data_IF_632123740318
#
_entry.id   IF_632123740318
#
_cell.length_a   1.000
_cell.length_b   1.000
_cell.length_c   1.000
_cell.angle_alpha   90.00
_cell.angle_beta   90.00
_cell.angle_gamma   90.00
#
_symmetry.space_group_name_H-M   'P 1'
#
loop_
_entity.id
_entity.type
_entity.pdbx_description
1 polymer ?
#
# COMPACT_ATOMS: atom_id res chain seq x y z
N UNK A 1 51.93 -46.04 -33.34
CA UNK A 1 50.93 -47.04 -32.88
C UNK A 1 50.19 -45.98 -31.64
N UNK A 2 49.10 -45.97 -32.02
CA UNK A 2 47.87 -46.94 -32.29
C UNK A 2 46.72 -46.52 -32.36
N UNK A 3 45.58 -46.56 -33.03
CA UNK A 3 44.11 -46.36 -33.27
C UNK A 3 43.40 -46.78 -32.69
N UNK A 4 42.20 -46.65 -31.67
CA UNK A 4 41.30 -47.18 -31.95
C UNK A 4 40.02 -46.28 -31.69
N UNK A 5 39.14 -45.86 -32.72
CA UNK A 5 38.02 -46.89 -33.32
C UNK A 5 36.76 -47.27 -32.38
N UNK A 6 35.26 -46.10 -32.26
CA UNK A 6 34.22 -46.74 -32.67
C UNK A 6 33.37 -47.42 -31.28
N UNK A 7 32.03 -47.33 -31.13
CA UNK A 7 31.11 -47.40 -30.71
C UNK A 7 29.69 -46.47 -29.83
N UNK A 8 29.02 -45.94 -31.06
CA UNK A 8 27.62 -46.25 -31.39
C UNK A 8 26.82 -47.20 -30.27
N UNK A 9 25.87 -46.44 -29.66
CA UNK A 9 24.42 -46.77 -29.70
C UNK A 9 23.35 -45.31 -30.30
N UNK A 10 22.64 -45.87 -30.84
CA UNK A 10 21.40 -45.15 -31.20
C UNK A 10 20.17 -45.46 -30.51
N UNK A 11 19.32 -44.33 -30.40
CA UNK A 11 17.73 -44.32 -29.90
C UNK A 11 17.34 -43.10 -29.94
N UNK A 12 16.29 -42.95 -31.05
CA UNK A 12 14.98 -43.37 -31.88
C UNK A 12 14.44 -42.57 -31.45
N UNK A 13 12.81 -41.87 -32.09
CA UNK A 13 11.88 -40.74 -32.44
C UNK A 13 11.96 -40.14 -32.43
N UNK A 14 12.02 -38.91 -33.00
CA UNK A 14 10.87 -38.42 -34.70
C UNK A 14 9.46 -38.82 -33.91
N UNK A 15 9.08 -37.00 -33.64
CA UNK A 15 7.56 -37.29 -34.33
C UNK A 15 7.59 -35.70 -35.47
N UNK A 16 7.46 -36.29 -36.50
CA UNK A 16 7.16 -35.32 -37.81
C UNK A 16 5.92 -33.83 -37.77
N UNK A 17 6.76 -33.23 -38.63
CA UNK A 17 5.53 -31.73 -38.90
C UNK A 17 4.83 -32.58 -39.65
N UNK A 18 4.05 -31.25 -40.17
CA UNK A 18 3.34 -30.99 -41.24
C UNK A 18 2.96 -30.10 -40.77
N UNK A 19 3.58 -29.14 -42.65
CA UNK A 19 3.69 -28.03 -43.14
C UNK A 19 2.01 -28.44 -44.01
N UNK A 20 0.97 -27.04 -44.22
CA UNK A 20 0.63 -26.63 -45.20
C UNK A 20 0.47 -27.37 -46.77
N UNK A 21 -0.93 -27.81 -47.10
CA UNK A 21 -1.40 -27.04 -48.38
C UNK A 21 -3.27 -27.28 -48.70
N UNK A 22 -3.37 -26.31 -49.56
CA UNK A 22 -4.63 -26.01 -50.03
C UNK A 22 -5.00 -26.78 -50.86
N UNK A 23 -6.25 -27.19 -51.18
CA UNK A 23 -7.09 -27.06 -52.80
C UNK A 23 -7.85 -27.71 -52.25
N UNK A 24 -9.43 -27.16 -52.98
CA UNK A 24 -10.04 -26.76 -54.30
C UNK A 24 -11.14 -27.97 -54.76
N UNK A 25 -12.20 -27.39 -55.15
CA UNK A 25 -13.38 -28.55 -55.52
C UNK A 25 -14.49 -29.10 -54.95
N UNK A 26 -15.95 -28.31 -55.47
CA UNK A 26 -16.45 -29.47 -55.93
C UNK A 26 -18.14 -29.68 -55.44
N UNK A 27 -18.89 -29.15 -55.73
CA UNK A 27 -20.26 -29.82 -56.20
C UNK A 27 -21.32 -30.94 -55.29
N UNK A 28 -22.29 -29.94 -54.97
CA UNK A 28 -24.08 -30.74 -54.80
C UNK A 28 -23.93 -32.02 -54.38
N UNK A 29 -24.59 -32.10 -53.06
CA UNK A 29 -26.06 -31.91 -53.02
C UNK A 29 -26.93 -32.20 -51.77
N UNK A 30 -28.11 -31.74 -51.48
CA UNK A 30 -29.26 -31.84 -51.17
C UNK A 30 -29.12 -32.20 -49.39
N UNK A 31 -30.47 -31.32 -48.50
CA UNK A 31 -31.36 -30.71 -48.39
C UNK A 31 -31.78 -30.39 -47.44
N UNK A 32 -32.91 -28.62 -47.88
CA UNK A 32 -33.86 -28.83 -46.76
C UNK A 32 -34.03 -29.23 -45.76
N UNK A 33 -34.64 -28.59 -44.60
CA UNK A 33 -35.09 -27.51 -44.18
C UNK A 33 -35.44 -26.79 -42.79
N UNK A 34 -35.36 -25.60 -42.71
CA UNK A 34 -36.32 -25.16 -41.60
C UNK A 34 -35.40 -24.44 -40.49
N UNK A 35 -35.57 -23.01 -40.14
CA UNK A 35 -36.95 -21.42 -40.25
C UNK A 35 -35.69 -20.74 -40.13
N UNK A 36 -35.88 -19.68 -40.69
CA UNK A 36 -36.41 -18.39 -41.37
C UNK A 36 -35.87 -17.06 -40.20
N UNK A 37 -36.12 -16.05 -40.57
CA UNK A 37 -34.71 -14.84 -40.70
C UNK A 37 -35.21 -13.54 -39.74
N UNK A 38 -34.43 -12.72 -38.97
CA UNK A 38 -34.55 -11.44 -39.72
C UNK A 38 -33.29 -10.63 -38.89
N UNK A 39 -32.38 -9.90 -39.77
CA UNK A 39 -31.89 -8.45 -39.19
C UNK A 39 -32.09 -7.75 -39.28
N UNK A 40 -32.25 -6.62 -38.33
CA UNK A 40 -32.01 -5.34 -38.52
C UNK A 40 -33.25 -3.99 -38.50
N UNK A 41 -32.49 -3.35 -37.32
CA UNK A 41 -32.77 -1.80 -37.47
C UNK A 41 -33.98 -1.10 -37.11
N UNK A 42 -34.19 -0.52 -36.14
CA UNK A 42 -33.92 1.16 -36.06
C UNK A 42 -34.59 1.82 -35.02
N UNK A 43 -34.01 2.69 -34.32
CA UNK A 43 -34.48 4.21 -33.22
C UNK A 43 -34.46 3.67 -31.91
N UNK A 44 -33.91 4.64 -31.37
CA UNK A 44 -34.13 5.52 -29.90
C UNK A 44 -34.89 5.09 -28.86
N UNK A 45 -34.40 5.45 -27.66
CA UNK A 45 -34.70 6.47 -26.73
C UNK A 45 -33.55 6.85 -25.65
N UNK A 46 -33.97 8.43 -25.77
CA UNK A 46 -33.36 9.33 -24.72
C UNK A 46 -33.26 8.77 -23.51
N UNK A 47 -32.48 9.45 -22.83
CA UNK A 47 -32.65 10.06 -21.60
C UNK A 47 -31.49 9.49 -20.27
N UNK A 48 -30.46 9.81 -19.97
CA UNK A 48 -29.64 10.65 -18.57
C UNK A 48 -29.75 9.30 -18.02
N UNK A 49 -28.42 9.21 -17.75
CA UNK A 49 -27.41 9.86 -16.41
C UNK A 49 -26.11 9.46 -16.44
N UNK A 50 -25.25 9.84 -17.22
CA UNK A 50 -23.78 9.95 -17.39
C UNK A 50 -23.35 11.10 -16.25
N UNK A 51 -22.83 10.61 -15.23
CA UNK A 51 -21.68 11.49 -14.52
C UNK A 51 -22.26 10.66 -12.68
N UNK A 52 -21.41 9.96 -12.27
CA UNK A 52 -19.78 11.06 -12.50
C UNK A 52 -18.83 8.91 -11.92
N UNK A 53 -18.60 8.64 -12.91
CA UNK A 53 -17.52 7.65 -12.45
C UNK A 53 -16.52 8.73 -12.06
N UNK A 54 -16.46 9.14 -11.30
CA UNK A 54 -15.14 9.57 -10.17
C UNK A 54 -13.86 8.55 -10.55
N UNK A 55 -13.24 8.93 -11.96
CA UNK A 55 -11.89 8.80 -11.81
C UNK A 55 -11.01 9.75 -11.15
N UNK A 56 -11.15 8.61 -9.70
CA UNK A 56 -9.69 9.09 -8.54
C UNK A 56 -8.58 9.53 -9.63
N UNK A 57 -8.00 10.52 -10.00
CA UNK A 57 -7.15 11.20 -10.12
C UNK A 57 -5.96 11.00 -8.93
N UNK A 58 -4.92 9.67 -9.35
CA UNK A 58 -4.13 9.71 -7.88
C UNK A 58 -3.64 10.96 -7.50
N UNK A 59 -3.84 10.97 -6.80
CA UNK A 59 -3.91 12.53 -5.10
C UNK A 59 -2.42 11.97 -4.97
N UNK A 60 -1.18 12.78 -5.70
CA UNK A 60 -0.03 12.82 -5.91
C UNK A 60 0.67 13.15 -4.81
N UNK A 61 0.26 13.98 -3.93
CA UNK A 61 0.06 14.60 -2.86
C UNK A 61 0.34 13.14 -1.87
N UNK A 62 -0.06 11.89 -1.80
CA UNK A 62 0.12 10.87 -1.02
C UNK A 62 1.81 9.70 -1.68
N UNK A 63 2.09 10.24 -2.80
CA UNK A 63 3.69 9.74 -2.82
C UNK A 63 4.86 10.37 -2.74
N UNK A 64 5.18 11.41 -2.05
CA UNK A 64 5.86 11.90 -1.43
C UNK A 64 5.96 11.19 0.04
N UNK A 65 5.41 10.52 0.22
CA UNK A 65 5.79 9.43 1.55
C UNK A 65 7.08 8.31 1.38
N UNK A 66 7.60 8.34 2.86
CA UNK A 66 8.65 7.34 2.63
C UNK A 66 7.49 6.40 3.28
N UNK A 67 7.93 4.71 3.17
CA UNK A 67 7.13 3.74 3.83
C UNK A 67 8.22 3.01 4.59
N UNK A 68 8.19 2.85 6.23
CA UNK A 68 8.88 2.32 7.17
C UNK A 68 10.43 3.17 6.75
N UNK A 69 10.27 4.76 6.13
CA UNK A 69 12.04 5.43 6.23
C UNK A 69 12.65 4.90 4.65
N UNK A 70 11.54 4.45 4.16
CA UNK A 70 11.95 3.55 2.79
C UNK A 70 11.78 4.67 1.80
N UNK A 71 11.85 5.19 0.06
CA UNK A 71 11.30 5.68 -0.14
C UNK A 71 10.72 4.44 -1.59
N UNK A 72 9.69 5.27 -2.00
CA UNK A 72 8.86 5.00 -2.96
C UNK A 72 9.78 4.90 -3.93
N UNK A 73 9.41 4.07 -5.36
CA UNK A 73 10.20 3.88 -6.64
C UNK A 73 9.06 5.56 -7.60
N UNK A 74 9.78 5.63 -8.56
CA UNK A 74 9.08 6.66 -9.42
C UNK A 74 7.23 6.19 -9.77
N UNK A 75 6.62 6.80 -10.27
CA UNK A 75 5.71 6.99 -11.23
C UNK A 75 4.57 5.70 -10.42
N UNK A 76 4.01 6.08 -9.06
CA UNK A 76 3.08 5.42 -8.24
C UNK A 76 1.72 5.19 -8.70
N UNK A 77 1.04 4.23 -9.26
CA UNK A 77 0.23 4.42 -9.58
C UNK A 77 -1.28 3.77 -8.46
N UNK A 78 -1.02 3.56 -7.12
CA UNK A 78 -1.75 3.09 -6.33
C UNK A 78 -0.89 2.50 -4.54
N UNK A 79 -1.77 2.82 -3.87
CA UNK A 79 -0.88 2.54 -2.76
C UNK A 79 -2.23 1.93 -1.62
N UNK A 80 -1.87 0.27 -1.01
CA UNK A 80 -2.74 -0.16 -0.50
C UNK A 80 -1.76 -0.35 0.87
N UNK A 81 -2.44 -0.30 2.08
CA UNK A 81 -1.97 -0.21 3.50
C UNK A 81 -3.06 -1.41 3.70
N UNK A 82 -1.95 -2.19 4.32
CA UNK A 82 -2.38 -3.56 5.22
C UNK A 82 -1.86 -3.71 6.71
N UNK A 83 -2.45 -4.31 7.34
CA UNK A 83 -2.01 -4.61 8.72
C UNK A 83 -0.58 -4.58 9.73
N UNK A 84 0.33 -5.34 8.42
CA UNK A 84 1.97 -5.82 8.49
C UNK A 84 2.53 -5.21 7.27
N UNK A 85 2.03 -4.90 5.88
CA UNK A 85 2.61 -4.26 4.80
C UNK A 85 1.89 -3.41 3.89
N UNK A 86 2.66 -2.64 3.52
CA UNK A 86 2.19 -1.62 2.44
C UNK A 86 2.82 -2.26 0.93
N UNK A 87 1.91 -2.21 -0.05
CA UNK A 87 1.96 -2.59 -1.29
C UNK A 87 1.56 -0.96 -2.45
N UNK A 88 2.61 -0.89 -2.96
CA UNK A 88 2.74 0.26 -3.71
C UNK A 88 3.02 -0.26 -5.08
N UNK A 89 1.73 -0.22 -6.20
CA UNK A 89 2.05 -0.19 -7.46
C UNK A 89 2.42 0.48 -8.16
N UNK A 90 3.30 0.95 -9.14
CA UNK A 90 4.32 1.64 -9.86
C UNK A 90 4.27 0.92 -11.08
N UNK A 91 4.03 2.44 -12.16
CA UNK A 91 4.25 2.25 -13.62
C UNK A 91 5.49 2.07 -13.76
N UNK A 92 6.19 1.02 -13.36
CA UNK A 92 7.87 0.77 -14.09
C UNK A 92 7.80 -0.93 -13.94
N UNK A 93 8.81 -1.31 -14.66
CA UNK A 93 9.30 -2.49 -14.83
C UNK A 93 9.97 -3.11 -13.74
N UNK A 94 10.16 -4.35 -13.84
CA UNK A 94 10.74 -4.99 -12.41
C UNK A 94 12.58 -4.48 -12.31
N UNK A 95 12.69 -4.27 -13.68
CA UNK A 95 14.58 -4.24 -14.14
C UNK A 95 14.53 -2.84 -13.03
N UNK A 96 13.78 -1.89 -14.09
CA UNK A 96 13.96 0.03 -13.14
C UNK A 96 13.46 0.21 -11.56
N UNK A 97 13.30 -1.27 -11.00
CA UNK A 97 12.33 -1.71 -9.73
C UNK A 97 13.48 -1.51 -8.92
N UNK A 98 14.52 -2.79 -9.56
CA UNK A 98 15.92 -3.53 -8.61
C UNK A 98 17.30 -2.11 -8.86
N UNK A 99 17.12 -1.46 -10.09
CA UNK A 99 17.97 -0.48 -10.01
C UNK A 99 17.67 0.63 -9.73
N UNK A 100 16.44 1.24 -8.89
CA UNK A 100 16.09 1.84 -7.67
C UNK A 100 16.29 1.49 -6.71
N UNK A 101 16.20 0.54 -6.33
CA UNK A 101 16.71 -0.32 -4.95
C UNK A 101 17.83 -0.37 -4.92
N UNK A 102 18.78 -0.76 -6.05
CA UNK A 102 20.17 -0.18 -5.65
C UNK A 102 21.00 0.95 -5.55
N UNK A 103 20.02 2.05 -5.95
CA UNK A 103 20.64 3.18 -6.12
C UNK A 103 20.07 3.80 -4.86
N UNK A 104 18.98 3.44 -3.85
CA UNK A 104 18.40 4.38 -2.87
C UNK A 104 18.49 3.58 -1.31
N UNK A 105 18.58 1.88 -1.72
CA UNK A 105 18.36 1.12 -0.16
C UNK A 105 20.03 1.10 0.09
N UNK A 106 20.97 1.75 0.68
CA UNK A 106 22.31 1.53 0.88
C UNK A 106 22.37 0.27 1.51
N UNK A 107 21.81 0.34 3.02
CA UNK A 107 21.85 -1.03 3.88
C UNK A 107 21.19 -2.01 3.48
N UNK A 108 21.07 -2.18 1.97
CA UNK A 108 20.50 -3.75 1.74
C UNK A 108 21.23 -4.63 0.58
N UNK A 109 21.04 -5.54 0.71
CA UNK A 109 21.35 -6.79 -0.36
C UNK A 109 20.35 -7.02 -1.18
N UNK A 110 20.41 -6.72 -2.21
CA UNK A 110 19.64 -6.45 -3.64
C UNK A 110 19.84 -7.77 -4.20
N UNK A 111 18.96 -8.78 -4.28
CA UNK A 111 18.94 -10.29 -4.57
C UNK A 111 17.86 -10.46 -5.76
N UNK A 112 18.38 -10.68 -7.27
CA UNK A 112 17.40 -11.11 -7.75
C UNK A 112 16.95 -12.48 -8.26
N UNK A 113 15.52 -12.61 -8.48
CA UNK A 113 15.04 -13.57 -8.69
C UNK A 113 14.40 -13.85 -9.87
N UNK A 114 14.24 -14.28 -10.92
CA UNK A 114 13.71 -14.40 -12.23
C UNK A 114 12.33 -13.56 -12.79
N UNK A 115 11.37 -13.76 -11.42
CA UNK A 115 10.06 -13.14 -11.06
C UNK A 115 9.74 -12.13 -10.16
N UNK A 116 11.28 -11.78 -9.71
CA UNK A 116 11.46 -10.88 -8.46
C UNK A 116 12.42 -10.32 -8.41
N UNK A 117 12.51 -9.22 -7.65
CA UNK A 117 13.55 -8.53 -6.56
C UNK A 117 13.36 -8.07 -5.24
N UNK A 118 14.00 -8.39 -4.54
CA UNK A 118 14.28 -8.47 -2.88
C UNK A 118 15.17 -7.29 -3.02
N UNK A 119 15.12 -6.61 -1.58
CA UNK A 119 16.20 -6.17 -0.91
C UNK A 119 16.10 -6.40 0.52
N UNK A 120 16.94 -6.95 0.90
CA UNK A 120 16.97 -7.59 2.23
C UNK A 120 18.13 -6.64 3.20
N UNK A 121 17.42 -5.88 4.17
CA UNK A 121 18.68 -5.15 4.96
C UNK A 121 19.43 -6.51 5.72
N UNK A 122 20.30 -5.61 5.77
CA UNK A 122 21.63 -6.35 6.80
C UNK A 122 21.96 -6.30 8.32
N UNK A 123 20.42 -5.61 8.93
CA UNK A 123 20.15 -5.34 10.21
C UNK A 123 18.94 -6.28 10.16
N UNK A 124 18.82 -7.14 11.35
CA UNK A 124 17.26 -7.54 11.75
C UNK A 124 16.11 -6.52 12.06
N UNK A 125 16.65 -5.22 12.11
CA UNK A 125 15.63 -4.57 12.77
C UNK A 125 14.64 -3.81 11.64
N UNK A 126 15.32 -4.19 10.28
CA UNK A 126 15.13 -3.43 8.68
C UNK A 126 13.84 -4.20 8.64
N UNK A 127 12.80 -3.21 7.47
CA UNK A 127 11.70 -3.21 6.74
C UNK A 127 12.06 -4.63 5.62
N UNK A 128 11.12 -5.78 5.36
CA UNK A 128 11.99 -6.50 3.67
C UNK A 128 10.96 -5.79 3.34
N UNK A 129 11.59 -5.75 2.14
CA UNK A 129 10.85 -5.09 0.56
C UNK A 129 11.35 -6.20 -0.29
N UNK A 130 10.04 -6.50 -1.61
CA UNK A 130 10.07 -7.37 -2.59
C UNK A 130 9.83 -6.60 -3.82
N UNK A 131 9.57 -6.69 -4.95
CA UNK A 131 9.00 -6.72 -6.02
C UNK A 131 8.79 -7.66 -6.72
N UNK A 132 7.50 -7.65 -7.93
CA UNK A 132 7.22 -8.53 -8.70
C UNK A 132 6.39 -8.25 -9.74
N UNK A 133 6.29 -8.85 -11.11
CA UNK A 133 5.89 -7.92 -12.07
C UNK A 133 4.27 -8.24 -11.74
N UNK A 134 3.17 -7.21 -12.21
CA UNK A 134 2.25 -7.22 -12.65
C UNK A 134 1.55 -6.49 -13.79
N UNK A 135 1.19 -7.55 -15.19
CA UNK A 135 0.84 -7.29 -16.44
C UNK A 135 2.34 -5.95 -16.62
N UNK A 136 2.16 -4.76 -17.29
CA UNK A 136 2.52 -3.29 -17.78
C UNK A 136 3.51 -2.75 -16.38
N UNK A 137 2.90 -3.53 -15.50
CA UNK A 137 3.69 -2.66 -14.10
C UNK A 137 4.18 -3.57 -13.17
N UNK A 138 4.39 -3.01 -11.85
CA UNK A 138 5.26 -3.71 -10.57
C UNK A 138 4.48 -3.73 -9.20
N UNK A 139 4.40 -4.47 -8.45
CA UNK A 139 3.73 -4.04 -7.21
C UNK A 139 5.03 -4.16 -6.67
N UNK A 140 5.51 -3.31 -5.43
CA UNK A 140 6.64 -3.01 -4.66
C UNK A 140 5.78 -3.19 -3.26
N UNK A 141 6.34 -4.38 -2.37
CA UNK A 141 5.86 -4.37 -1.04
C UNK A 141 6.68 -4.40 -0.14
N UNK A 142 6.43 -3.88 0.92
CA UNK A 142 7.04 -3.14 1.90
C UNK A 142 6.78 -3.98 3.52
N UNK A 143 7.43 -4.66 3.87
CA UNK A 143 6.81 -5.22 5.04
C UNK A 143 7.68 -5.12 6.62
N UNK A 144 6.84 -4.77 7.34
CA UNK A 144 7.55 -4.83 8.78
C UNK A 144 8.66 -5.26 9.41
N UNK A 145 9.29 -4.48 9.24
CA UNK A 145 10.33 -5.63 10.37
C UNK A 145 10.02 -6.38 11.56
N UNK A 146 9.92 -8.01 11.82
CA UNK A 146 9.32 -8.39 13.13
C UNK A 146 10.25 -8.12 14.38
N UNK A 147 9.82 -6.80 15.20
CA UNK A 147 10.97 -6.56 16.15
C UNK A 147 10.62 -7.82 16.65
N UNK A 148 11.40 -8.43 17.29
CA UNK A 148 11.82 -9.94 18.75
C UNK A 148 11.18 -9.08 20.16
N UNK A 149 9.87 -9.79 20.60
CA UNK A 149 9.09 -9.51 21.31
C UNK A 149 9.90 -8.78 22.74
N UNK A 150 11.38 -9.44 22.91
CA UNK A 150 12.06 -8.83 23.86
C UNK A 150 12.95 -7.29 23.91
N UNK A 151 13.20 -7.07 22.59
CA UNK A 151 13.81 -6.00 22.15
C UNK A 151 12.47 -5.14 22.07
N UNK A 152 11.11 -5.21 21.84
CA UNK A 152 10.41 -4.35 22.13
C UNK A 152 10.31 -4.03 23.58
N UNK A 153 10.27 -4.83 24.48
CA UNK A 153 9.94 -4.88 25.70
C UNK A 153 11.93 -3.66 26.32
N UNK A 154 12.33 -4.14 25.67
CA UNK A 154 14.00 -3.27 26.13
C UNK A 154 14.01 -1.67 25.30
N UNK A 155 13.72 -1.55 24.43
CA UNK A 155 12.67 -0.08 23.36
C UNK A 155 12.59 0.39 24.02
N UNK A 156 11.33 -0.35 24.60
CA UNK A 156 9.78 0.40 25.36
C UNK A 156 10.65 0.56 27.34
N UNK A 157 11.50 0.31 28.15
CA UNK A 157 12.06 0.31 28.70
C UNK A 157 13.26 1.60 28.79
N UNK A 158 13.80 1.65 27.30
CA UNK A 158 15.25 2.80 27.19
C UNK A 158 14.12 3.88 26.77
N UNK A 159 12.78 3.96 26.58
CA UNK A 159 12.01 4.89 26.06
C UNK A 159 11.26 5.17 27.14
N UNK A 160 11.41 4.56 28.12
CA UNK A 160 10.53 4.78 29.49
C UNK A 160 11.67 5.58 30.27
N UNK A 161 13.23 5.57 30.43
CA UNK A 161 14.07 5.72 31.07
C UNK A 161 14.71 6.70 30.46
N UNK A 162 14.67 7.58 29.30
CA UNK A 162 14.68 8.96 28.69
C UNK A 162 13.50 9.33 29.05
N UNK A 163 12.95 10.64 29.65
CA UNK A 163 12.20 11.63 30.23
C UNK A 163 11.11 11.78 29.18
N UNK A 164 10.65 11.18 28.43
CA UNK A 164 9.55 11.14 27.72
C UNK A 164 8.14 11.21 28.85
N UNK A 165 7.47 11.75 29.51
CA UNK A 165 6.32 11.09 29.72
C UNK A 165 5.17 10.11 29.10
N UNK A 166 5.29 9.05 29.05
CA UNK A 166 4.39 8.43 28.33
C UNK A 166 3.03 9.05 28.41
N UNK A 167 2.14 9.06 27.58
CA UNK A 167 0.82 9.51 27.98
C UNK A 167 0.71 8.13 29.01
N UNK A 168 0.35 8.97 30.06
CA UNK A 168 -0.53 8.29 31.42
C UNK A 168 -1.93 7.59 30.57
N UNK A 169 -1.54 5.95 30.54
CA UNK A 169 -2.87 5.70 30.31
C UNK A 169 -4.14 6.30 31.04
N UNK A 170 -4.46 6.95 30.04
CA UNK A 170 -5.95 7.67 30.85
C UNK A 170 -6.57 6.98 32.04
N UNK A 171 -6.51 6.81 33.09
CA UNK A 171 -7.57 6.33 34.13
C UNK A 171 -8.94 7.12 33.78
N UNK A 172 -9.74 6.33 33.15
CA UNK A 172 -11.18 6.73 32.08
C UNK A 172 -11.41 7.68 33.34
N UNK A 173 -11.42 8.59 32.99
CA UNK A 173 -11.98 10.14 33.12
C UNK A 173 -13.54 9.94 33.48
N UNK A 174 -14.07 10.52 34.89
CA UNK A 174 -15.59 9.58 35.12
C UNK A 174 -15.99 11.29 34.40
N UNK A 175 -17.14 11.55 33.80
CA UNK A 175 -17.97 12.85 33.53
C UNK A 175 -18.17 13.53 34.98
N UNK A 176 -17.65 14.87 34.88
CA UNK A 176 -17.78 15.76 36.17
C UNK A 176 -16.72 15.78 36.67
N UNK A 177 -15.51 14.97 36.86
CA UNK A 177 -14.12 15.21 37.25
C UNK A 177 -13.73 16.77 37.29
N UNK A 178 -13.11 17.38 37.69
CA UNK A 178 -13.06 18.31 38.02
C UNK A 178 -10.89 18.35 36.72
N UNK A 179 -11.08 19.46 35.46
CA UNK A 179 -9.42 19.26 35.26
C UNK A 179 -8.81 20.07 35.79
N UNK A 180 -7.72 18.93 36.29
CA UNK A 180 -6.31 19.14 37.18
C UNK A 180 -4.79 19.35 36.52
N UNK A 181 -4.98 19.40 34.84
CA UNK A 181 -3.95 19.53 33.89
C UNK A 181 -3.38 20.44 33.81
N UNK A 182 -1.54 20.59 33.84
CA UNK A 182 -1.51 21.75 33.94
C UNK A 182 -0.01 22.08 32.71
N UNK A 183 -0.44 23.18 32.26
CA UNK A 183 0.86 23.65 31.17
C UNK A 183 2.27 23.33 31.95
N UNK A 184 3.08 23.84 31.01
CA UNK A 184 5.06 23.01 31.31
C UNK A 184 4.79 24.59 32.08
N UNK A 185 4.03 25.50 32.33
CA UNK A 185 4.37 26.53 33.23
C UNK A 185 3.86 26.55 34.71
N UNK A 186 3.44 25.30 34.62
CA UNK A 186 2.68 24.63 35.90
C UNK A 186 1.34 25.23 35.98
N UNK A 187 0.42 26.17 35.15
CA UNK A 187 -0.71 27.03 35.21
C UNK A 187 -1.89 26.17 34.63
N UNK A 188 -3.10 26.12 35.32
CA UNK A 188 -3.82 24.99 34.86
C UNK A 188 -4.24 25.09 33.88
N UNK A 189 -4.24 24.16 33.08
CA UNK A 189 -4.75 23.88 31.45
C UNK A 189 -6.23 24.82 30.95
N UNK A 190 -6.80 23.71 32.27
CA UNK A 190 -8.63 24.28 31.50
C UNK A 190 -9.55 24.67 33.15
N UNK A 191 -8.91 25.86 33.50
CA UNK A 191 -9.59 26.44 34.49
C UNK A 191 -10.75 26.42 34.82
N UNK A 192 -11.41 25.23 35.85
CA UNK A 192 -13.40 25.23 36.64
C UNK A 192 -13.69 24.52 34.93
N UNK A 193 -12.66 23.99 34.32
CA UNK A 193 -13.51 22.17 33.29
C UNK A 193 -13.55 21.31 34.42
N UNK A 194 -14.57 20.68 33.57
CA UNK A 194 -14.74 19.26 34.16
C UNK A 194 -15.36 18.53 33.22
N UNK A 195 -14.25 16.97 33.02
CA UNK A 195 -14.77 16.23 32.06
C UNK A 195 -16.20 15.98 31.09
N UNK A 196 -16.44 15.94 30.37
CA UNK A 196 -17.73 15.52 29.57
C UNK A 196 -18.66 16.71 29.67
N UNK A 197 -18.08 18.15 30.38
CA UNK A 197 -19.33 18.92 30.65
C UNK A 197 -18.57 20.52 29.75
N UNK A 198 -20.36 20.86 28.75
CA UNK A 198 -19.56 21.97 27.71
C UNK A 198 -18.44 22.89 28.93
N UNK A 199 -17.49 23.40 27.85
CA UNK A 199 -16.83 24.08 28.24
C UNK A 199 -16.25 25.21 27.58
N UNK A 200 -15.95 26.76 28.05
CA UNK A 200 -15.36 28.04 27.40
C UNK A 200 -14.38 28.19 27.87
N UNK A 201 -13.02 28.75 27.59
CA UNK A 201 -12.47 29.13 28.44
C UNK A 201 -12.48 30.36 29.25
N UNK A 202 -12.20 30.52 29.96
CA UNK A 202 -11.89 32.26 30.43
C UNK A 202 -10.70 32.78 29.78
N UNK A 203 -11.25 34.44 29.64
CA UNK A 203 -10.03 35.20 28.98
C UNK A 203 -8.82 35.21 29.51
N UNK A 204 -7.58 34.89 28.42
CA UNK A 204 -6.14 34.51 29.27
C UNK A 204 -6.08 33.24 29.38
N UNK A 205 -6.81 32.13 29.31
CA UNK A 205 -6.45 30.71 30.11
C UNK A 205 -5.74 30.22 29.08
N UNK A 206 -4.97 29.25 29.02
CA UNK A 206 -4.15 28.83 28.11
C UNK A 206 -4.94 27.97 26.70
N UNK A 207 -5.83 27.61 27.18
CA UNK A 207 -6.60 27.64 26.28
C UNK A 207 -7.80 28.54 25.28
N UNK A 208 -7.79 29.60 25.68
CA UNK A 208 -8.30 30.94 25.17
C UNK A 208 -7.62 31.59 24.23
N UNK A 209 -6.95 30.87 22.90
CA UNK A 209 -6.84 30.78 21.86
C UNK A 209 -7.85 30.59 20.31
N UNK A 210 -7.42 31.07 19.83
CA UNK A 210 -8.03 31.41 18.14
C UNK A 210 -8.23 29.74 18.18
N UNK A 211 -6.77 29.62 17.50
CA UNK A 211 -6.36 27.33 17.70
C UNK A 211 -7.84 26.79 17.92
N UNK A 212 -8.20 27.15 19.71
CA UNK A 212 -9.40 25.99 20.24
C UNK A 212 -10.62 26.73 20.12
N UNK A 213 -10.70 27.53 19.65
CA UNK A 213 -12.29 28.46 19.12
C UNK A 213 -13.38 27.95 18.91
N UNK A 214 -12.81 26.68 17.88
CA UNK A 214 -14.27 25.96 17.24
C UNK A 214 -14.39 25.00 18.44
N UNK A 215 -13.63 24.55 19.35
CA UNK A 215 -14.31 24.05 20.29
C UNK A 215 -15.21 24.49 21.50
N UNK A 216 -15.05 25.93 21.79
CA UNK A 216 -15.58 26.73 22.83
C UNK A 216 -17.22 26.16 22.62
N UNK A 217 -17.69 25.91 24.16
CA UNK A 217 -19.03 25.20 24.25
C UNK A 217 -19.32 23.80 23.83
N UNK A 218 -18.14 23.05 23.44
CA UNK A 218 -18.10 21.45 23.37
C UNK A 218 -18.20 21.14 24.86
N UNK A 219 -17.75 19.80 24.90
CA UNK A 219 -17.47 18.72 26.34
C UNK A 219 -16.11 19.05 26.33
N UNK A 220 -15.55 19.12 27.51
CA UNK A 220 -14.17 19.03 27.53
C UNK A 220 -13.88 17.55 27.67
N UNK A 221 -12.98 17.15 26.63
CA UNK A 221 -12.67 15.81 26.59
C UNK A 221 -12.65 15.09 24.97
N UNK A 222 -13.84 15.92 24.60
CA UNK A 222 -14.11 15.75 22.95
C UNK A 222 -13.41 17.02 22.28
N UNK A 223 -12.94 17.75 22.51
CA UNK A 223 -12.04 18.74 22.02
C UNK A 223 -10.71 18.04 20.73
N UNK A 224 -11.21 18.95 19.92
CA UNK A 224 -9.92 18.63 19.05
C UNK A 224 -9.31 19.25 18.89
N UNK A 225 -7.50 19.29 18.43
CA UNK A 225 -6.63 19.95 18.41
C UNK A 225 -6.65 19.92 17.01
N UNK A 226 -6.78 20.83 16.23
CA UNK A 226 -6.60 21.09 14.85
C UNK A 226 -5.53 22.59 14.14
#
# INVERSE_FOLDING_TARGET
>A
MQRYENSRRILGLLFAGALLSASACGGCSKKEVAEAPQEKSAEDPTDNAAAEASADTPDSARFDRLVYGLPIPPNPIGLFEEKDKVRVQVASSLEEVGAFFEKNFVDFEILYSRDQVHAVGLRDFMPRVYAYPYGPHSFVVYTRAKLKPEEVKQAEAKARAKNVPSPKQIAAYKKGDPILERTADGKLLAPGARWGEPYTPPPGSPLDTIHYRSNFGRPYGEWVSR
#
